data_IF_432921854886
#
_entry.id   IF_432921854886
#
_cell.length_a   1.000
_cell.length_b   1.000
_cell.length_c   1.000
_cell.angle_alpha   90.00
_cell.angle_beta   90.00
_cell.angle_gamma   90.00
#
_symmetry.space_group_name_H-M   'P 1'
#
loop_
_entity.id
_entity.type
_entity.pdbx_description
1 polymer ?
#
# COMPACT_ATOMS: atom_id res chain seq x y z
N UNK A 1 41.29 -19.09 -1.23
CA UNK A 1 40.19 -18.90 -2.14
C UNK A 1 38.51 -18.52 -1.12
N UNK A 2 38.05 -19.83 -0.86
CA UNK A 2 36.78 -19.68 -0.25
C UNK A 2 36.69 -18.62 1.09
N UNK A 3 37.57 -18.66 1.81
CA UNK A 3 37.59 -17.66 2.61
C UNK A 3 37.47 -16.22 2.34
N UNK A 4 38.19 -15.74 1.12
CA UNK A 4 37.70 -14.08 0.72
C UNK A 4 36.83 -13.74 0.09
N UNK A 5 35.99 -15.07 -0.66
CA UNK A 5 35.04 -14.71 -1.69
C UNK A 5 33.69 -14.61 -0.40
N UNK A 6 33.84 -15.35 0.85
CA UNK A 6 32.71 -15.26 1.89
C UNK A 6 32.63 -13.83 2.91
N UNK A 7 34.16 -13.10 2.60
CA UNK A 7 34.55 -12.08 3.45
C UNK A 7 33.97 -10.88 2.71
N UNK A 8 33.92 -11.29 1.17
CA UNK A 8 33.19 -10.26 0.40
C UNK A 8 31.74 -10.23 0.40
N UNK A 9 31.36 -11.13 0.46
CA UNK A 9 29.45 -11.08 0.62
C UNK A 9 29.16 -11.11 1.24
N UNK A 10 29.84 -10.85 2.80
CA UNK A 10 29.80 -10.41 4.18
C UNK A 10 29.99 -9.10 4.21
N UNK A 11 30.94 -8.31 3.47
CA UNK A 11 31.08 -7.03 3.19
C UNK A 11 29.85 -6.47 2.07
N UNK A 12 29.22 -7.15 1.14
CA UNK A 12 28.80 -6.71 0.50
C UNK A 12 27.23 -6.85 0.74
N UNK A 13 26.77 -7.51 2.15
CA UNK A 13 25.59 -7.91 2.74
C UNK A 13 26.09 -6.39 3.62
N UNK A 14 26.64 -5.87 4.02
CA UNK A 14 26.65 -5.37 5.46
C UNK A 14 26.58 -3.85 4.29
N UNK A 15 26.99 -3.78 2.90
CA UNK A 15 26.72 -2.19 2.19
C UNK A 15 25.83 -2.31 1.93
N UNK A 16 25.18 -3.25 1.61
CA UNK A 16 24.04 -3.11 1.22
C UNK A 16 22.36 -2.91 2.62
N UNK A 17 23.08 -3.45 3.86
CA UNK A 17 21.76 -3.22 4.54
C UNK A 17 22.42 -1.59 5.03
N UNK A 18 23.47 -1.04 5.11
CA UNK A 18 23.95 0.14 5.37
C UNK A 18 23.16 1.19 4.34
N UNK A 19 23.24 0.62 2.84
CA UNK A 19 22.38 1.82 2.02
C UNK A 19 20.67 1.42 1.81
N UNK A 20 20.21 0.40 2.57
CA UNK A 20 18.80 0.00 2.77
C UNK A 20 18.43 0.98 3.70
N UNK A 21 19.14 1.14 4.60
CA UNK A 21 19.10 1.87 6.04
C UNK A 21 18.99 3.51 5.49
N UNK A 22 19.81 4.13 4.58
CA UNK A 22 19.94 5.38 3.82
C UNK A 22 18.52 5.84 3.38
N UNK A 23 18.49 4.72 2.32
CA UNK A 23 16.74 5.01 1.71
C UNK A 23 15.35 4.95 2.60
N UNK A 24 15.82 4.35 3.37
CA UNK A 24 14.59 4.29 4.52
C UNK A 24 14.58 5.65 5.55
N UNK A 25 15.67 6.12 5.82
CA UNK A 25 16.11 7.23 6.34
C UNK A 25 15.37 8.39 5.17
N UNK A 26 15.94 8.23 4.30
CA UNK A 26 15.68 9.72 3.21
C UNK A 26 14.22 9.72 2.72
N UNK A 27 13.39 8.54 2.66
CA UNK A 27 12.10 8.46 2.46
C UNK A 27 11.25 8.72 3.61
N UNK A 28 11.62 8.45 5.09
CA UNK A 28 11.43 8.99 5.88
C UNK A 28 11.56 10.65 6.50
N UNK A 29 12.67 11.29 6.07
CA UNK A 29 12.94 12.56 6.18
C UNK A 29 11.88 13.45 4.77
N UNK A 30 11.51 12.51 4.11
CA UNK A 30 10.43 13.10 2.75
C UNK A 30 9.60 13.07 3.58
N UNK A 31 8.88 12.01 4.06
CA UNK A 31 7.65 11.86 4.62
C UNK A 31 7.12 13.04 6.21
N UNK A 32 8.68 13.07 6.73
CA UNK A 32 9.04 14.22 7.60
C UNK A 32 8.55 15.99 7.36
N UNK A 33 8.70 15.86 5.99
CA UNK A 33 8.64 17.08 5.25
C UNK A 33 6.96 17.00 4.78
N UNK A 34 6.50 16.41 3.95
CA UNK A 34 5.28 15.90 4.26
C UNK A 34 4.20 16.43 5.81
N UNK A 35 4.43 15.84 6.56
CA UNK A 35 4.05 15.38 7.57
C UNK A 35 4.06 17.10 8.56
N UNK A 36 5.23 18.15 8.28
CA UNK A 36 5.42 19.35 8.40
C UNK A 36 5.05 20.02 7.45
N UNK A 37 4.59 19.98 6.12
CA UNK A 37 3.35 20.85 5.67
C UNK A 37 2.02 20.51 6.00
N UNK A 38 1.97 19.43 6.19
CA UNK A 38 0.24 18.95 6.68
C UNK A 38 0.02 19.22 8.05
N UNK A 39 0.96 19.53 8.90
CA UNK A 39 1.73 20.40 10.41
C UNK A 39 1.32 21.99 10.28
N UNK A 40 1.63 21.95 9.86
CA UNK A 40 1.58 23.97 8.53
C UNK A 40 0.51 23.93 8.37
N UNK A 41 -0.29 23.52 7.93
CA UNK A 41 -1.80 23.41 7.01
C UNK A 41 -2.29 23.56 8.53
N UNK A 42 -2.90 22.20 9.37
CA UNK A 42 -3.45 22.64 10.23
C UNK A 42 -2.51 23.71 11.07
N UNK A 43 -1.59 24.19 11.43
CA UNK A 43 -1.37 25.12 12.26
C UNK A 43 -2.11 26.88 11.78
N UNK A 44 -1.68 26.82 10.15
CA UNK A 44 -2.60 27.83 10.10
C UNK A 44 -3.97 27.50 10.17
N UNK A 45 -4.96 27.11 10.38
CA UNK A 45 -5.78 26.35 11.12
C UNK A 45 -6.44 26.46 12.66
N UNK A 46 -4.98 26.96 12.98
CA UNK A 46 -5.22 26.71 14.71
C UNK A 46 -6.21 27.32 15.26
N UNK A 47 -6.65 28.85 14.75
CA UNK A 47 -8.27 29.49 15.44
C UNK A 47 -9.19 28.76 15.24
N UNK A 48 -9.13 28.06 14.34
CA UNK A 48 -10.18 27.06 13.65
C UNK A 48 -10.40 25.47 13.95
N UNK A 49 -9.45 25.34 15.07
CA UNK A 49 -9.35 23.49 15.36
C UNK A 49 -10.40 23.55 16.42
N UNK A 50 -11.18 22.14 16.24
CA UNK A 50 -12.21 22.16 17.19
C UNK A 50 -12.03 20.57 17.97
N UNK A 51 -11.87 20.63 19.64
CA UNK A 51 -11.94 19.69 19.69
C UNK A 51 -13.16 18.87 19.94
N UNK A 52 -13.43 17.62 19.81
CA UNK A 52 -14.58 17.26 19.91
C UNK A 52 -14.52 15.74 21.08
N UNK A 53 -15.50 16.22 22.01
CA UNK A 53 -15.54 16.06 23.04
C UNK A 53 -17.22 14.92 23.24
N UNK A 54 -17.22 14.18 24.46
CA UNK A 54 -18.67 13.08 24.65
C UNK A 54 -19.06 14.63 25.40
N UNK A 55 -20.58 14.53 24.99
CA UNK A 55 -21.13 15.95 25.48
C UNK A 55 -22.30 15.73 27.11
N UNK A 56 -21.86 14.42 27.35
CA UNK A 56 -21.67 14.12 28.91
C UNK A 56 -20.95 13.86 30.01
N UNK A 57 -20.11 13.88 29.66
CA UNK A 57 -18.62 13.72 30.56
C UNK A 57 -17.80 14.28 29.93
N UNK A 58 -17.62 15.16 28.93
CA UNK A 58 -16.28 15.98 28.13
C UNK A 58 -15.12 15.19 28.39
N UNK A 59 -15.47 13.89 27.84
CA UNK A 59 -14.04 13.45 27.64
C UNK A 59 -13.68 13.13 26.01
N UNK A 60 -12.49 13.74 25.64
CA UNK A 60 -11.91 13.70 24.42
C UNK A 60 -12.32 12.57 23.63
N UNK A 61 -12.83 12.75 22.44
CA UNK A 61 -12.87 11.65 21.36
C UNK A 61 -12.26 12.06 20.23
N UNK A 62 -12.23 13.03 19.39
CA UNK A 62 -11.18 13.44 18.72
C UNK A 62 -10.96 14.55 18.25
N UNK A 63 -9.83 15.28 17.42
CA UNK A 63 -9.81 16.60 16.65
C UNK A 63 -10.04 16.65 15.55
N UNK A 64 -10.94 18.24 15.10
CA UNK A 64 -11.89 18.02 14.32
C UNK A 64 -10.74 17.81 12.80
N UNK A 65 -9.40 17.94 12.76
CA UNK A 65 -8.50 17.85 11.81
C UNK A 65 -8.55 16.10 11.53
N UNK A 66 -9.34 15.36 12.07
CA UNK A 66 -9.51 14.40 12.01
C UNK A 66 -11.04 13.57 11.45
N UNK A 67 -11.70 14.20 11.28
CA UNK A 67 -13.73 14.94 10.84
C UNK A 67 -12.96 14.85 9.36
N UNK A 68 -13.39 13.62 8.69
CA UNK A 68 -13.51 13.70 7.21
C UNK A 68 -15.15 13.77 6.66
N UNK A 69 -15.21 14.66 5.16
CA UNK A 69 -17.03 14.26 4.77
C UNK A 69 -16.89 13.29 4.05
N UNK A 70 -17.53 11.90 3.57
CA UNK A 70 -17.41 11.11 2.55
C UNK A 70 -18.69 12.02 1.67
N UNK A 71 -19.21 11.82 0.43
CA UNK A 71 -20.07 12.03 -0.24
C UNK A 71 -20.77 13.39 0.29
N UNK A 72 -19.70 14.21 0.79
CA UNK A 72 -20.60 15.49 0.92
C UNK A 72 -21.61 16.05 2.26
N UNK A 73 -22.14 14.56 2.13
CA UNK A 73 -22.72 14.09 3.47
C UNK A 73 -22.89 13.67 4.59
N UNK A 74 -21.67 12.80 4.73
CA UNK A 74 -21.43 11.94 6.01
C UNK A 74 -20.24 12.11 6.56
N UNK A 75 -19.88 12.32 7.53
CA UNK A 75 -19.10 13.06 8.38
C UNK A 75 -18.39 11.44 9.45
N UNK A 76 -17.14 11.51 8.86
CA UNK A 76 -16.48 10.45 9.76
C UNK A 76 -15.08 10.38 10.17
N UNK A 77 -14.75 9.75 11.24
CA UNK A 77 -13.73 10.07 11.66
C UNK A 77 -12.49 8.68 11.10
N UNK A 78 -11.36 9.35 11.07
CA UNK A 78 -10.17 8.60 10.34
C UNK A 78 -8.84 8.27 11.82
N UNK A 79 -9.20 9.05 12.84
CA UNK A 79 -8.28 9.15 13.43
C UNK A 79 -7.84 7.54 14.08
N UNK A 80 -6.96 6.66 13.80
CA UNK A 80 -6.42 5.63 14.05
C UNK A 80 -6.35 4.78 15.62
N UNK A 81 -6.32 5.77 16.51
CA UNK A 81 -6.56 5.71 17.92
C UNK A 81 -7.54 5.58 18.58
N UNK A 82 -8.83 6.67 18.02
CA UNK A 82 -10.32 6.44 18.09
C UNK A 82 -10.64 5.19 19.13
N UNK A 83 -10.07 3.73 18.62
CA UNK A 83 -10.88 2.64 19.10
C UNK A 83 -10.40 2.39 20.29
N UNK A 84 -9.54 2.83 20.95
CA UNK A 84 -9.07 3.41 22.14
C UNK A 84 -9.60 4.13 23.34
N UNK A 85 -10.64 4.95 22.87
CA UNK A 85 -11.40 5.91 23.66
C UNK A 85 -12.84 5.22 23.72
N UNK A 86 -13.27 4.36 23.06
CA UNK A 86 -14.54 4.43 22.55
C UNK A 86 -14.88 3.13 22.36
N UNK A 87 -16.23 2.11 22.83
CA UNK A 87 -16.39 1.01 23.22
C UNK A 87 -17.20 0.80 22.29
N UNK A 88 -17.18 -0.54 21.75
CA UNK A 88 -18.05 -0.85 20.46
C UNK A 88 -19.67 -1.91 21.09
N UNK A 89 -20.67 -1.67 20.90
CA UNK A 89 -21.46 -2.33 21.33
C UNK A 89 -22.26 -2.74 19.58
N UNK A 90 -22.12 -3.87 19.01
CA UNK A 90 -23.12 -4.47 18.19
C UNK A 90 -24.55 -4.77 18.55
N UNK A 91 -25.04 -4.42 17.27
CA UNK A 91 -26.52 -4.14 17.26
C UNK A 91 -26.72 -5.57 16.48
N UNK A 92 -27.68 -6.21 17.90
CA UNK A 92 -28.31 -7.54 17.18
C UNK A 92 -29.14 -7.50 15.94
N UNK A 93 -27.83 -8.26 14.95
CA UNK A 93 -28.35 -8.82 13.35
C UNK A 93 -30.02 -8.72 13.22
N UNK A 94 -31.05 -8.09 13.06
CA UNK A 94 -32.03 -8.30 12.75
C UNK A 94 -31.65 -8.56 11.25
N UNK A 95 -32.24 -9.66 10.41
CA UNK A 95 -31.78 -10.00 8.76
C UNK A 95 -31.77 -9.41 8.15
N UNK A 96 -32.36 -8.14 8.12
CA UNK A 96 -32.06 -7.29 7.32
C UNK A 96 -31.18 -6.03 8.02
N UNK A 97 -29.93 -5.81 7.79
CA UNK A 97 -29.02 -4.88 8.23
C UNK A 97 -29.57 -3.16 8.19
N UNK A 98 -29.44 -2.35 9.02
CA UNK A 98 -29.43 -1.22 9.20
C UNK A 98 -28.18 -0.65 7.92
N UNK A 99 -29.07 0.38 7.48
CA UNK A 99 -28.22 1.05 6.24
C UNK A 99 -28.69 2.77 6.58
N UNK A 100 -27.60 3.79 6.39
CA UNK A 100 -27.74 5.08 6.48
C UNK A 100 -27.99 5.42 5.48
N UNK A 101 -27.38 4.65 4.28
CA UNK A 101 -27.86 5.36 2.88
C UNK A 101 -27.39 3.73 1.76
N UNK A 102 -28.14 3.98 0.91
CA UNK A 102 -27.70 2.93 -0.09
C UNK A 102 -26.63 1.66 -0.03
N UNK A 103 -25.71 2.52 0.53
CA UNK A 103 -23.85 2.23 0.39
C UNK A 103 -23.55 1.73 1.77
N UNK A 104 -24.10 2.59 2.56
CA UNK A 104 -23.37 2.36 3.87
C UNK A 104 -24.14 0.96 4.78
N UNK A 105 -23.55 -0.07 5.14
CA UNK A 105 -23.87 -0.69 6.11
C UNK A 105 -23.03 -0.26 7.56
N UNK A 106 -24.69 0.26 8.75
CA UNK A 106 -24.03 0.30 9.62
C UNK A 106 -23.93 -1.19 10.70
N UNK A 107 -23.12 -1.08 11.14
CA UNK A 107 -22.36 -2.52 11.65
C UNK A 107 -22.40 -2.31 13.33
N UNK A 108 -22.32 -1.36 13.87
CA UNK A 108 -22.21 -1.27 15.35
C UNK A 108 -22.72 0.68 16.09
N UNK A 109 -22.34 0.78 16.99
CA UNK A 109 -22.58 1.70 17.45
C UNK A 109 -21.37 2.08 18.28
N UNK A 110 -20.75 3.65 18.43
CA UNK A 110 -19.51 3.44 19.25
C UNK A 110 -20.00 4.23 20.43
N UNK A 111 -19.75 4.06 21.46
CA UNK A 111 -20.40 4.29 22.53
C UNK A 111 -18.66 4.71 23.49
N UNK A 112 -19.14 6.24 24.43
CA UNK A 112 -18.36 6.35 25.27
C UNK A 112 -18.33 5.55 26.51
N UNK A 113 -17.22 6.08 27.41
CA UNK A 113 -17.65 5.04 28.81
C UNK A 113 -18.63 5.77 29.55
N UNK A 114 -19.22 6.65 29.47
CA UNK A 114 -20.09 7.18 30.41
C UNK A 114 -21.52 6.49 29.69
N UNK A 115 -21.45 5.84 28.44
CA UNK A 115 -22.78 5.14 27.36
C UNK A 115 -23.01 6.26 26.49
N UNK A 116 -22.97 7.45 26.51
CA UNK A 116 -23.28 8.16 25.17
C UNK A 116 -22.92 7.48 24.15
N UNK A 117 -23.98 7.18 22.91
CA UNK A 117 -23.43 7.06 21.80
C UNK A 117 -22.70 8.61 21.29
N UNK A 118 -21.81 8.02 20.99
CA UNK A 118 -21.02 9.29 19.75
C UNK A 118 -20.98 9.13 18.60
N UNK A 119 -21.27 7.93 17.86
CA UNK A 119 -21.47 7.45 16.61
C UNK A 119 -21.62 6.21 16.27
N UNK A 120 -22.01 5.72 14.46
CA UNK A 120 -21.82 4.70 14.11
C UNK A 120 -20.94 4.14 13.67
N UNK A 121 -20.50 2.70 13.86
CA UNK A 121 -19.19 2.38 12.67
C UNK A 121 -19.53 1.92 11.41
N UNK A 122 -19.46 2.49 10.02
CA UNK A 122 -19.77 2.03 8.86
C UNK A 122 -19.06 1.22 8.06
N UNK A 123 -19.70 0.57 7.43
CA UNK A 123 -18.82 -0.24 6.55
C UNK A 123 -18.63 0.21 5.16
N UNK A 124 -18.01 1.35 4.63
CA UNK A 124 -17.66 1.47 3.26
C UNK A 124 -16.53 0.75 2.55
N UNK A 125 -17.68 0.04 1.51
CA UNK A 125 -16.23 -0.83 0.76
C UNK A 125 -16.76 -0.34 -1.08
N UNK A 126 -15.93 -0.21 -1.55
CA UNK A 126 -16.04 -0.24 -2.82
C UNK A 126 -15.26 -1.58 -3.97
N UNK A 127 -15.92 -2.13 -4.52
CA UNK A 127 -15.72 -3.11 -5.40
C UNK A 127 -14.72 -2.68 -6.70
N UNK A 128 -13.45 -3.05 -6.34
CA UNK A 128 -12.05 -2.75 -7.83
C UNK A 128 -12.53 -3.65 -8.92
N UNK A 129 -12.90 -2.88 -9.99
CA UNK A 129 -13.19 -3.76 -11.57
C UNK A 129 -11.94 -3.13 -12.18
N UNK A 130 -11.65 -3.91 -13.54
CA UNK A 130 -10.96 -3.52 -14.86
C UNK A 130 -11.93 -2.41 -15.27
N UNK A 131 -11.26 -1.81 -15.70
CA UNK A 131 -11.58 -0.41 -16.45
C UNK A 131 -11.96 -0.34 -17.71
N UNK A 132 -11.84 -1.89 -18.50
CA UNK A 132 -11.98 -2.37 -19.85
C UNK A 132 -13.10 -3.13 -19.78
N UNK A 133 -13.39 -4.26 -19.21
CA UNK A 133 -14.02 -5.53 -19.30
C UNK A 133 -15.28 -5.48 -18.02
N UNK A 134 -15.19 -4.69 -17.18
CA UNK A 134 -15.56 -4.19 -16.10
C UNK A 134 -15.23 -5.97 -14.97
N UNK A 135 -14.56 -6.50 -15.37
CA UNK A 135 -14.40 -7.84 -14.32
C UNK A 135 -13.62 -7.19 -12.87
N UNK A 136 -14.06 -8.16 -11.91
CA UNK A 136 -13.62 -7.93 -10.22
C UNK A 136 -12.06 -8.50 -10.12
N UNK A 137 -11.82 -7.05 -9.70
CA UNK A 137 -9.88 -7.27 -9.49
C UNK A 137 -9.88 -7.69 -7.70
N UNK A 138 -10.56 -6.83 -6.94
CA UNK A 138 -10.82 -6.98 -5.62
C UNK A 138 -11.69 -6.00 -4.99
N UNK A 139 -11.87 -6.36 -3.00
CA UNK A 139 -12.46 -4.92 -2.82
C UNK A 139 -11.17 -3.87 -1.84
N UNK A 140 -11.66 -2.62 -1.94
CA UNK A 140 -10.91 -1.42 -1.28
C UNK A 140 -10.36 -1.64 -0.18
N UNK A 141 -11.41 -2.87 0.60
CA UNK A 141 -10.95 -3.51 1.92
C UNK A 141 -9.52 -4.29 1.98
N UNK A 142 -9.33 -4.67 0.83
CA UNK A 142 -7.81 -5.38 0.49
C UNK A 142 -6.86 -4.57 0.05
N UNK A 143 -6.92 -3.60 -0.70
CA UNK A 143 -6.01 -2.49 -0.62
C UNK A 143 -5.27 -2.41 0.70
N UNK A 144 -3.82 -2.40 0.47
CA UNK A 144 -2.41 -1.74 1.65
C UNK A 144 -2.26 -1.04 1.16
N UNK A 145 -1.13 0.02 1.85
CA UNK A 145 0.13 0.80 1.06
C UNK A 145 1.54 -0.21 1.56
N UNK A 146 2.50 0.08 0.79
CA UNK A 146 3.43 -0.75 1.62
C UNK A 146 4.40 0.87 1.48
N UNK A 147 5.30 1.23 2.48
CA UNK A 147 5.87 2.04 2.87
C UNK A 147 5.51 3.86 2.28
N UNK A 148 3.76 3.98 2.35
CA UNK A 148 3.34 4.65 2.31
C UNK A 148 3.10 5.13 1.26
N UNK A 149 3.67 4.64 -0.09
CA UNK A 149 3.73 5.15 -1.44
C UNK A 149 3.42 3.99 -2.72
N UNK A 150 3.31 2.86 -2.38
CA UNK A 150 3.04 2.00 -3.28
C UNK A 150 1.79 1.45 -2.49
N UNK A 151 0.39 0.94 -3.85
CA UNK A 151 -0.92 0.61 -3.28
C UNK A 151 -0.88 -0.71 -3.90
N UNK A 152 -0.65 -1.96 -2.78
CA UNK A 152 -0.89 -3.11 -2.96
C UNK A 152 -2.27 -4.26 -2.90
N UNK A 153 -3.05 -4.66 -3.39
CA UNK A 153 -3.83 -5.54 -3.12
C UNK A 153 -3.31 -7.28 -2.36
N UNK A 154 -3.91 -7.16 -1.08
CA UNK A 154 -3.42 -7.84 -0.01
C UNK A 154 -4.94 -9.41 -0.13
N UNK A 155 -5.85 -9.41 -1.26
CA UNK A 155 -6.81 -10.56 -1.59
C UNK A 155 -5.95 -11.94 -1.83
N UNK A 156 -5.48 -12.83 -0.96
CA UNK A 156 -4.69 -14.11 -1.52
C UNK A 156 -5.76 -14.60 -2.93
N UNK A 157 -7.03 -14.32 -2.94
CA UNK A 157 -7.60 -14.75 -4.23
C UNK A 157 -7.47 -13.97 -5.66
N UNK A 158 -6.74 -12.82 -5.91
CA UNK A 158 -6.43 -11.82 -6.55
C UNK A 158 -5.18 -13.15 -7.86
N UNK A 159 -4.36 -13.85 -7.18
CA UNK A 159 -3.63 -14.45 -8.01
C UNK A 159 -4.36 -15.76 -9.02
N UNK A 160 -5.65 -15.87 -8.46
CA UNK A 160 -6.80 -16.56 -9.54
C UNK A 160 -7.10 -15.66 -10.52
N UNK A 161 -7.05 -14.23 -10.62
CA UNK A 161 -7.64 -13.35 -11.21
C UNK A 161 -7.49 -12.52 -12.52
N UNK A 162 -5.74 -12.21 -11.57
CA UNK A 162 -4.87 -11.84 -12.77
C UNK A 162 -3.65 -12.53 -13.56
N UNK A 163 -3.32 -12.72 -14.93
CA UNK A 163 -2.20 -12.86 -15.49
C UNK A 163 -1.07 -12.51 -14.94
N UNK A 164 -0.06 -13.19 -14.76
CA UNK A 164 1.57 -12.61 -14.66
C UNK A 164 2.26 -12.80 -16.06
N UNK A 165 2.55 -11.51 -16.52
CA UNK A 165 3.45 -11.62 -17.56
C UNK A 165 4.73 -11.11 -17.22
N UNK A 166 5.77 -12.00 -16.96
CA UNK A 166 7.11 -11.04 -17.10
C UNK A 166 7.42 -10.11 -18.19
N UNK A 167 8.24 -9.12 -17.45
CA UNK A 167 9.02 -8.14 -19.05
C UNK A 167 10.19 -8.92 -19.31
N UNK A 168 10.60 -8.94 -20.44
CA UNK A 168 11.98 -8.98 -20.98
C UNK A 168 12.72 -8.04 -20.42
N UNK A 169 14.06 -8.78 -19.86
CA UNK A 169 14.57 -7.56 -19.43
C UNK A 169 15.55 -6.53 -19.96
N UNK A 170 14.90 -6.05 -20.47
CA UNK A 170 15.56 -4.71 -20.63
C UNK A 170 16.98 -4.14 -20.16
N UNK A 171 18.02 -3.91 -20.42
CA UNK A 171 19.22 -4.09 -19.96
C UNK A 171 19.14 -2.68 -18.91
N UNK A 172 18.26 -1.77 -19.40
CA UNK A 172 17.64 -0.60 -18.20
C UNK A 172 16.36 -1.42 -16.98
N UNK A 173 16.60 -2.06 -16.02
CA UNK A 173 15.90 -2.46 -15.56
C UNK A 173 15.08 -1.71 -14.49
N UNK A 174 13.91 -1.14 -14.71
CA UNK A 174 13.06 0.05 -13.37
C UNK A 174 12.93 -0.79 -12.06
N UNK A 175 13.91 -0.15 -11.65
CA UNK A 175 14.12 -0.42 -9.61
C UNK A 175 13.30 0.89 -9.56
N UNK A 176 12.30 0.66 -9.00
CA UNK A 176 11.90 1.85 -7.89
C UNK A 176 12.91 2.04 -6.46
N UNK A 177 13.18 0.90 -5.95
CA UNK A 177 14.60 1.30 -4.72
C UNK A 177 15.41 -0.04 -5.13
N UNK A 178 16.20 -0.05 -3.85
CA UNK A 178 17.37 -1.45 -3.82
C UNK A 178 16.08 -2.66 -3.52
N UNK A 179 15.21 -2.10 -2.23
CA UNK A 179 14.33 -3.66 -1.85
C UNK A 179 13.42 -3.88 -2.70
N UNK A 180 12.76 -3.36 -3.29
CA UNK A 180 11.58 -3.01 -4.19
C UNK A 180 11.74 -3.29 -5.47
N UNK A 181 11.11 -4.48 -6.06
CA UNK A 181 11.29 -4.82 -7.30
C UNK A 181 10.15 -4.88 -7.98
N UNK A 182 10.00 -4.33 -9.54
CA UNK A 182 9.11 -4.68 -10.43
C UNK A 182 9.26 -5.24 -11.17
N UNK A 183 8.88 -6.34 -11.06
CA UNK A 183 9.67 -8.07 -11.70
C UNK A 183 8.29 -8.31 -13.64
N UNK A 184 7.34 -7.92 -13.32
CA UNK A 184 6.07 -8.13 -13.74
C UNK A 184 5.00 -7.30 -14.01
N UNK A 185 4.38 -7.47 -14.99
CA UNK A 185 2.88 -6.89 -14.93
C UNK A 185 1.77 -7.40 -14.81
N UNK A 186 0.79 -7.34 -14.04
CA UNK A 186 -0.19 -7.88 -13.46
C UNK A 186 -1.70 -7.53 -15.00
N UNK A 187 -1.87 -8.31 -15.47
CA UNK A 187 -3.25 -8.12 -16.38
C UNK A 187 -4.21 -8.56 -16.21
N UNK A 188 -5.89 -8.19 -16.42
CA UNK A 188 -7.12 -8.78 -16.59
C UNK A 188 -6.96 -9.78 -17.92
N UNK A 189 -7.72 -10.42 -17.82
CA UNK A 189 -8.51 -11.59 -18.73
C UNK A 189 -8.60 -10.68 -20.11
N UNK A 190 -9.20 -9.71 -19.90
CA UNK A 190 -8.94 -8.61 -21.37
C UNK A 190 -7.66 -7.98 -21.70
N UNK A 191 -6.79 -8.40 -21.25
CA UNK A 191 -5.37 -7.76 -21.24
C UNK A 191 -4.74 -6.59 -20.76
N UNK A 192 -5.90 -5.73 -20.43
CA UNK A 192 -5.38 -4.76 -19.95
C UNK A 192 -4.55 -4.56 -18.59
N UNK A 193 -3.73 -4.13 -18.34
CA UNK A 193 -2.95 -4.05 -17.38
C UNK A 193 -3.38 -3.72 -16.25
N UNK A 194 -3.03 -4.14 -15.19
CA UNK A 194 -3.90 -4.21 -13.89
C UNK A 194 -2.64 -3.37 -13.10
N UNK A 195 -1.62 -3.44 -12.65
CA UNK A 195 -0.62 -2.97 -12.19
C UNK A 195 0.52 -4.01 -12.63
N UNK A 196 1.34 -3.67 -11.61
CA UNK A 196 2.59 -4.54 -11.41
C UNK A 196 2.67 -5.52 -10.08
N UNK A 197 4.04 -6.32 -10.65
CA UNK A 197 4.28 -7.46 -9.07
C UNK A 197 5.57 -6.70 -8.72
N UNK A 198 5.74 -6.10 -7.55
CA UNK A 198 6.35 -5.72 -7.06
C UNK A 198 6.65 -6.66 -5.57
N UNK A 199 7.81 -7.09 -5.64
CA UNK A 199 8.93 -7.88 -4.29
C UNK A 199 9.13 -6.92 -3.49
N UNK A 200 8.53 -7.50 -2.33
CA UNK A 200 8.74 -6.08 -1.10
C UNK A 200 9.25 -7.83 0.36
N UNK A 201 10.17 -7.79 1.20
CA UNK A 201 10.43 -8.45 2.20
C UNK A 201 10.72 -9.90 1.87
N UNK A 202 11.08 -10.18 0.62
CA UNK A 202 10.54 -11.65 0.29
C UNK A 202 9.42 -12.13 -0.70
N UNK A 203 8.54 -11.24 -0.23
CA UNK A 203 6.59 -11.34 -0.61
C UNK A 203 6.93 -10.84 -1.92
N UNK A 204 6.34 -11.76 -2.98
CA UNK A 204 5.20 -10.50 -3.91
C UNK A 204 3.87 -10.42 -3.95
N UNK A 205 3.85 -9.00 -4.52
CA UNK A 205 2.69 -8.13 -3.88
C UNK A 205 2.15 -7.81 -5.36
N UNK A 206 0.92 -7.95 -5.63
CA UNK A 206 0.41 -7.52 -7.21
C UNK A 206 -0.08 -5.77 -6.59
N UNK A 207 0.25 -4.91 -7.33
CA UNK A 207 0.21 -3.65 -6.90
C UNK A 207 -1.07 -2.94 -8.10
N UNK A 208 -1.32 -1.97 -7.92
CA UNK A 208 -2.63 -1.58 -8.64
C UNK A 208 -2.68 0.07 -8.96
N UNK A 209 -2.84 -0.07 -10.36
CA UNK A 209 -2.54 0.96 -10.99
C UNK A 209 -3.92 1.64 -10.89
N UNK A 210 -4.21 2.87 -10.34
CA UNK A 210 -5.77 3.13 -9.98
C UNK A 210 -6.43 4.17 -11.48
N UNK A 211 -5.61 4.14 -12.48
CA UNK A 211 -6.16 4.65 -13.81
C UNK A 211 -6.96 3.92 -14.57
N UNK A 212 -6.26 2.05 -13.97
CA UNK A 212 -6.58 1.37 -14.86
C UNK A 212 -7.94 0.84 -14.07
N UNK A 213 -8.30 1.11 -13.42
CA UNK A 213 -9.46 0.18 -12.76
C UNK A 213 -10.61 1.83 -12.12
N UNK A 214 -11.79 0.89 -11.87
CA UNK A 214 -13.20 1.67 -11.76
C UNK A 214 -13.42 1.28 -10.27
N UNK A 215 -13.59 2.03 -9.73
CA UNK A 215 -14.53 1.87 -8.01
C UNK A 215 -16.01 2.11 -8.64
N UNK A 216 -16.66 0.61 -8.37
CA UNK A 216 -18.00 0.72 -7.93
C UNK A 216 -18.11 0.82 -6.93
N UNK A 217 -19.12 0.94 -6.03
CA UNK A 217 -20.18 1.27 -4.72
C UNK A 217 -20.90 -0.60 -4.89
N UNK A 218 -20.90 -0.81 -3.88
CA UNK A 218 -21.22 -2.16 -3.51
C UNK A 218 -22.69 -2.36 -2.85
N UNK A 219 -23.82 -2.45 -3.44
CA UNK A 219 -25.04 -1.58 -2.64
C UNK A 219 -25.72 -3.11 -2.83
N UNK A 220 -26.53 -3.89 -1.64
CA UNK A 220 -26.70 -5.34 -1.93
C UNK A 220 -26.49 -6.57 -2.64
N UNK A 221 -25.12 -6.37 -3.21
CA UNK A 221 -24.85 -7.66 -3.94
C UNK A 221 -24.86 -6.85 -5.71
N UNK A 222 -25.09 -5.55 -5.80
CA UNK A 222 -25.08 -4.98 -6.93
C UNK A 222 -24.47 -4.01 -7.18
N UNK A 223 -23.52 -3.80 -8.16
CA UNK A 223 -22.50 -2.60 -8.60
C UNK A 223 -23.58 -1.78 -9.01
N UNK A 224 -23.70 0.12 -8.53
CA UNK A 224 -24.59 1.11 -9.12
C UNK A 224 -23.73 1.74 -9.53
N UNK A 225 -22.60 2.35 -8.97
CA UNK A 225 -22.43 3.97 -9.63
C UNK A 225 -20.48 3.12 -10.05
N UNK A 226 -20.08 3.59 -11.13
CA UNK A 226 -18.99 3.19 -11.57
C UNK A 226 -18.19 4.57 -11.93
N UNK A 227 -17.26 4.98 -10.95
CA UNK A 227 -16.27 6.19 -10.96
C UNK A 227 -15.20 5.64 -11.17
N UNK A 228 -14.76 5.80 -12.30
CA UNK A 228 -12.68 6.60 -12.34
C UNK A 228 -12.10 7.43 -11.43
N UNK A 229 -11.47 7.09 -10.43
CA UNK A 229 -10.85 7.78 -9.52
C UNK A 229 -9.42 7.71 -9.98
N UNK A 230 -9.13 9.53 -9.94
CA UNK A 230 -7.58 9.88 -11.01
C UNK A 230 -6.19 9.14 -10.38
N UNK A 231 -6.25 9.29 -8.52
CA UNK A 231 -5.19 9.43 -8.31
C UNK A 231 -5.39 8.82 -6.89
N UNK A 232 -4.54 7.84 -6.55
CA UNK A 232 -4.51 7.50 -4.96
C UNK A 232 -5.00 8.55 -3.91
N UNK A 233 -4.41 9.17 -4.19
CA UNK A 233 -4.69 10.78 -3.04
C UNK A 233 -6.20 10.97 -2.77
N UNK A 234 -6.57 11.20 -3.90
CA UNK A 234 -8.26 11.50 -4.23
C UNK A 234 -8.91 9.98 -3.76
N UNK A 235 -8.41 8.64 -3.75
CA UNK A 235 -9.30 8.16 -2.95
C UNK A 235 -8.96 7.51 -1.62
N UNK A 236 -7.79 8.09 -1.25
CA UNK A 236 -7.49 8.55 0.28
C UNK A 236 -8.72 9.48 0.98
N UNK A 237 -9.07 10.12 0.37
CA UNK A 237 -10.28 11.14 0.81
C UNK A 237 -11.89 10.74 0.84
N UNK A 238 -11.78 9.41 -0.04
CA UNK A 238 -12.77 8.97 0.03
C UNK A 238 -12.97 7.50 1.04
N UNK A 239 -12.44 7.18 1.26
CA UNK A 239 -12.01 5.54 2.12
C UNK A 239 -10.29 5.60 2.53
N UNK A 240 -10.25 4.74 3.96
CA UNK A 240 -8.86 4.74 4.20
C UNK A 240 -8.10 3.45 3.87
N UNK A 241 -6.93 3.49 3.75
CA UNK A 241 -6.22 2.44 3.05
C UNK A 241 -4.83 2.44 4.16
N UNK A 242 -5.17 1.49 5.03
CA UNK A 242 -4.04 0.76 6.13
C UNK A 242 -2.51 0.84 5.51
N UNK A 243 -1.75 0.41 6.35
CA UNK A 243 -0.34 -0.25 6.12
C UNK A 243 -0.43 -2.10 5.89
N UNK A 244 0.36 -2.16 4.61
CA UNK A 244 0.24 -3.47 5.03
C UNK A 244 0.63 -4.61 6.34
N UNK A 245 0.03 -4.96 7.13
CA UNK A 245 0.95 -5.75 8.43
C UNK A 245 1.21 -7.24 7.73
N UNK A 246 2.25 -7.90 8.55
CA UNK A 246 3.20 -9.26 8.59
C UNK A 246 2.27 -10.45 8.02
N UNK A 247 1.20 -10.56 8.84
CA UNK A 247 0.19 -11.40 8.47
C UNK A 247 -0.33 -11.77 7.08
N UNK A 248 -0.70 -10.46 6.67
CA UNK A 248 -1.05 -10.35 5.03
C UNK A 248 -0.36 -10.98 3.93
N UNK A 249 1.18 -10.50 4.49
CA UNK A 249 2.72 -10.64 3.64
C UNK A 249 2.78 -11.85 3.51
N UNK A 250 2.63 -12.65 4.80
CA UNK A 250 2.70 -14.16 5.08
C UNK A 250 1.66 -14.78 4.23
N UNK A 251 0.54 -14.29 3.76
CA UNK A 251 -0.70 -14.89 3.52
C UNK A 251 -0.71 -15.06 1.85
N UNK A 252 -0.05 -13.76 1.56
CA UNK A 252 -0.23 -13.05 0.30
C UNK A 252 1.44 -14.71 -0.60
N UNK A 253 2.16 -14.51 0.09
CA UNK A 253 3.15 -15.17 -0.32
C UNK A 253 2.74 -16.64 -0.64
N UNK A 254 1.84 -17.41 0.66
CA UNK A 254 1.61 -18.30 0.77
C UNK A 254 0.72 -18.67 -0.03
N UNK A 255 -0.65 -18.11 -0.47
CA UNK A 255 -1.44 -17.94 -1.70
C UNK A 255 -0.73 -17.61 -3.00
N UNK A 256 0.05 -17.24 -3.47
CA UNK A 256 0.82 -17.12 -4.67
C UNK A 256 1.05 -18.78 -5.05
N UNK A 257 1.99 -19.11 -3.99
CA UNK A 257 2.40 -20.79 -3.71
C UNK A 257 1.16 -21.63 -3.89
N UNK A 258 -0.02 -21.59 -3.77
CA UNK A 258 -0.78 -22.23 -3.55
C UNK A 258 -1.90 -22.05 -4.95
N UNK A 259 -2.17 -21.09 -5.32
CA UNK A 259 -2.87 -20.68 -6.16
C UNK A 259 -2.67 -20.17 -7.65
N UNK A 260 -1.39 -20.03 -7.93
CA UNK A 260 -0.38 -19.42 -9.10
C UNK A 260 0.88 -20.50 -8.82
N UNK A 261 0.84 -21.15 -8.86
CA UNK A 261 2.75 -21.71 -8.88
C UNK A 261 3.69 -21.83 -9.88
N UNK A 262 3.05 -21.62 -11.05
CA UNK A 262 3.66 -21.34 -12.59
C UNK A 262 3.98 -19.82 -12.56
N UNK A 263 3.44 -19.51 -11.95
CA UNK A 263 3.53 -17.39 -11.89
C UNK A 263 4.67 -17.36 -10.78
N UNK A 264 4.29 -17.70 -10.10
CA UNK A 264 5.81 -18.00 -8.67
C UNK A 264 6.96 -18.27 -9.12
N UNK A 265 7.46 -19.32 -9.89
CA UNK A 265 8.63 -20.03 -10.58
C UNK A 265 8.91 -18.29 -11.67
N UNK A 266 7.67 -17.70 -12.34
CA UNK A 266 8.55 -17.05 -13.43
C UNK A 266 9.00 -16.07 -12.77
N UNK A 267 8.42 -15.75 -11.54
CA UNK A 267 9.03 -14.44 -10.56
C UNK A 267 10.27 -14.58 -9.90
N UNK A 268 10.33 -15.91 -9.20
CA UNK A 268 11.28 -16.78 -8.99
C UNK A 268 12.57 -16.10 -10.11
N UNK A 269 12.82 -16.86 -11.17
CA UNK A 269 13.25 -17.19 -12.11
C UNK A 269 13.80 -15.39 -12.50
N UNK A 270 12.32 -14.68 -12.20
CA UNK A 270 12.97 -12.94 -13.21
C UNK A 270 13.74 -12.43 -11.97
N UNK A 271 13.31 -12.68 -10.60
CA UNK A 271 14.39 -12.43 -9.81
C UNK A 271 15.40 -12.77 -9.78
N UNK A 272 16.04 -13.84 -10.02
CA UNK A 272 17.51 -14.42 -10.23
C UNK A 272 18.05 -13.57 -11.50
N UNK A 273 17.53 -13.05 -12.42
CA UNK A 273 17.89 -12.58 -13.59
C UNK A 273 18.10 -11.35 -13.01
N UNK A 274 17.22 -10.55 -12.74
CA UNK A 274 17.90 -9.32 -11.96
C UNK A 274 18.41 -9.10 -11.00
N UNK A 275 18.70 -9.97 -10.04
CA UNK A 275 20.11 -9.78 -9.37
C UNK A 275 21.33 -10.11 -10.14
N UNK A 276 21.27 -11.22 -10.90
CA UNK A 276 22.49 -11.79 -11.90
C UNK A 276 22.74 -9.99 -13.04
N UNK A 277 21.58 -9.22 -13.42
CA UNK A 277 22.10 -8.16 -14.31
C UNK A 277 22.91 -6.96 -12.94
N UNK A 278 22.17 -7.00 -11.66
CA UNK A 278 22.38 -6.16 -10.78
C UNK A 278 24.44 -6.24 -10.30
N UNK A 279 24.34 -7.57 -10.18
CA UNK A 279 25.63 -7.79 -9.88
C UNK A 279 26.51 -7.27 -11.25
N UNK A 280 26.46 -7.94 -12.20
CA UNK A 280 27.44 -7.53 -13.46
C UNK A 280 26.93 -5.95 -13.73
N UNK A 281 26.33 -5.19 -13.44
CA UNK A 281 26.11 -3.70 -13.29
C UNK A 281 27.13 -2.96 -12.19
N UNK A 282 27.32 -3.64 -11.12
CA UNK A 282 28.10 -3.10 -9.56
C UNK A 282 29.54 -3.42 -10.28
N UNK A 283 29.67 -4.78 -11.20
CA UNK A 283 30.92 -5.05 -11.48
C UNK A 283 31.47 -3.95 -12.33
N UNK A 284 30.88 -3.55 -13.17
CA UNK A 284 31.26 -2.62 -14.21
C UNK A 284 31.72 -1.39 -13.66
N UNK A 285 30.46 -0.69 -12.50
CA UNK A 285 30.74 0.81 -11.79
C UNK A 285 32.38 0.71 -11.09
N UNK A 286 32.50 -0.99 -10.30
CA UNK A 286 33.80 -1.00 -9.82
C UNK A 286 35.12 -0.78 -10.61
N UNK A 287 35.19 -1.42 -11.25
CA UNK A 287 36.09 -1.71 -12.52
C UNK A 287 36.49 -0.07 -13.39
N UNK A 288 35.47 0.78 -13.69
CA UNK A 288 35.38 1.88 -13.92
C UNK A 288 35.98 2.52 -12.59
N UNK A 289 35.80 2.66 -11.20
CA UNK A 289 36.56 3.40 -10.57
C UNK A 289 38.05 3.37 -10.16
N UNK A 290 38.33 1.71 -10.53
CA UNK A 290 39.38 1.17 -10.01
C UNK A 290 40.18 2.20 -11.68
N UNK A 291 40.10 1.76 -12.45
CA UNK A 291 40.56 2.41 -13.34
C UNK A 291 40.69 3.79 -13.23
N UNK A 292 39.75 4.88 -12.82
CA UNK A 292 39.49 6.11 -12.42
C UNK A 292 41.02 6.53 -11.09
N UNK A 293 40.86 5.27 -10.64
CA UNK A 293 42.08 5.81 -9.36
C UNK A 293 43.20 5.34 -9.71
N UNK A 294 43.33 4.38 -10.41
CA UNK A 294 44.57 3.97 -11.06
C UNK A 294 44.97 5.33 -12.08
N UNK A 295 44.46 6.34 -13.26
CA UNK A 295 44.74 6.90 -13.56
C UNK A 295 44.87 8.26 -12.94
N UNK A 296 44.42 8.62 -11.64
CA UNK A 296 44.56 9.26 -10.88
C UNK A 296 45.86 9.57 -10.14
N UNK A 297 46.57 8.50 -10.23
CA UNK A 297 47.53 7.53 -9.22
C UNK A 297 49.05 8.08 -10.09
N UNK A 298 48.90 7.58 -11.23
CA UNK A 298 50.02 8.20 -12.46
C UNK A 298 50.19 9.49 -12.62
N UNK A 299 49.19 10.53 -12.33
CA UNK A 299 50.07 11.95 -12.40
C UNK A 299 50.52 12.64 -11.72
N UNK A 300 50.76 11.87 -10.11
CA UNK A 300 51.43 12.47 -9.23
C UNK A 300 52.91 11.86 -8.75
N UNK A 301 53.37 12.05 -9.91
CA UNK A 301 54.62 11.18 -10.23
C UNK A 301 55.64 12.24 -10.85
#
# INVERSE_FOLDING_TARGET
MNKCISRIQEQGERALEKRVLEVMERQKKEREVILKHKMKEIENLKDKLFTISCKIDNKYVCMSTHVRTINGSSYVCVDSTIWRRLTIKTKQTTEKGKFVDEVTQILADTHCACGQIIGTIMKYAFTISCKIDNKYVCMSTHVRTINGSSYVCVDSTIWRRLTIKTKQTTEKGKFVDEVTQILADTHCACGQIIGTIMKYAGTYLPTINISNVIFSERIDGRDSTQEPISSWSKAGDRFWIPEANEQELRQMLLSLITENTEGKFELDVMCDKMIAVQKRMLEKERRKQEEVTRLTTDWDV
#
